data_IF_387281548006
#
_entry.id   IF_387281548006
#
_cell.length_a   1.000
_cell.length_b   1.000
_cell.length_c   1.000
_cell.angle_alpha   90.00
_cell.angle_beta   90.00
_cell.angle_gamma   90.00
#
_symmetry.space_group_name_H-M   'P 1'
#
loop_
_entity.id
_entity.type
_entity.pdbx_description
1 polymer ?
#
# COMPACT_ATOMS: atom_id res chain seq x y z
N UNK A 1 -28.41 -10.87 13.73
CA UNK A 1 -27.64 -10.09 15.61
C UNK A 1 -27.36 -9.27 15.24
N UNK A 2 -26.78 -8.84 16.87
CA UNK A 2 -25.96 -8.25 16.90
C UNK A 2 -24.34 -8.09 16.25
N UNK A 3 -23.86 -9.11 16.53
CA UNK A 3 -22.62 -9.38 15.56
C UNK A 3 -22.79 -8.92 13.81
N UNK A 4 -23.79 -9.55 13.40
CA UNK A 4 -24.37 -9.15 12.33
C UNK A 4 -24.29 -7.58 11.82
N UNK A 5 -24.99 -6.51 13.09
CA UNK A 5 -25.17 -5.29 12.72
C UNK A 5 -23.83 -4.65 12.88
N UNK A 6 -22.53 -5.14 14.00
CA UNK A 6 -21.00 -4.86 14.07
C UNK A 6 -20.58 -4.85 12.68
N UNK A 7 -20.83 -5.80 11.79
CA UNK A 7 -19.70 -6.12 10.80
C UNK A 7 -20.27 -5.23 9.65
N UNK A 8 -21.62 -5.49 9.62
CA UNK A 8 -22.40 -4.24 8.70
C UNK A 8 -22.14 -2.90 8.51
N UNK A 9 -22.20 -2.28 9.94
CA UNK A 9 -21.50 -1.17 10.54
C UNK A 9 -19.92 -0.55 10.30
N UNK A 10 -19.09 -1.98 10.39
CA UNK A 10 -17.40 -1.67 9.99
C UNK A 10 -17.54 -1.55 8.64
N UNK A 11 -18.23 -2.51 8.04
CA UNK A 11 -18.07 -2.27 5.91
C UNK A 11 -18.54 -1.06 5.91
N UNK A 12 -19.74 0.09 6.31
CA UNK A 12 -19.55 0.62 6.03
C UNK A 12 -19.02 1.56 6.38
N UNK A 13 -18.46 1.70 7.93
CA UNK A 13 -17.50 3.24 7.95
C UNK A 13 -16.09 2.71 7.00
N UNK A 14 -15.91 1.38 6.52
CA UNK A 14 -14.64 0.91 5.65
C UNK A 14 -14.69 2.28 4.20
N UNK A 15 -15.98 1.64 3.75
CA UNK A 15 -16.02 2.36 2.14
C UNK A 15 -16.35 3.85 2.62
N UNK A 16 -16.72 4.61 3.58
CA UNK A 16 -16.69 6.22 3.35
C UNK A 16 -15.45 6.53 3.52
N UNK A 17 -14.43 5.32 4.40
CA UNK A 17 -12.98 5.94 4.52
C UNK A 17 -12.07 5.56 3.20
N UNK A 18 -12.65 4.93 2.43
CA UNK A 18 -11.75 4.08 1.18
C UNK A 18 -12.21 5.76 0.27
N UNK A 19 -13.64 5.87 0.41
CA UNK A 19 -14.27 7.03 -1.15
C UNK A 19 -13.55 8.28 -0.70
N UNK A 20 -13.20 8.53 0.72
CA UNK A 20 -12.87 9.99 0.83
C UNK A 20 -11.20 10.08 0.90
N UNK A 21 -10.51 8.58 0.62
CA UNK A 21 -8.97 8.56 0.71
C UNK A 21 -8.80 8.82 -0.84
N UNK A 22 -9.30 8.18 -1.78
CA UNK A 22 -9.73 8.44 -3.01
C UNK A 22 -10.06 9.45 -3.35
N UNK A 23 -10.77 10.09 -2.99
CA UNK A 23 -11.31 11.62 -3.12
C UNK A 23 -10.09 12.54 -2.87
N UNK A 24 -9.42 12.26 -1.58
CA UNK A 24 -8.45 13.04 -1.38
C UNK A 24 -7.04 12.83 -2.01
N UNK A 25 -6.84 11.69 -2.73
CA UNK A 25 -5.51 11.55 -3.60
C UNK A 25 -6.00 12.43 -4.78
N UNK A 26 -6.87 12.44 -5.16
CA UNK A 26 -7.38 13.57 -6.36
C UNK A 26 -7.10 14.57 -6.37
N UNK A 27 -7.84 14.89 -5.27
CA UNK A 27 -8.02 16.57 -5.06
C UNK A 27 -6.40 16.91 -4.58
N UNK A 28 -5.81 16.19 -3.82
CA UNK A 28 -4.76 16.37 -3.13
C UNK A 28 -4.94 17.24 -1.62
N UNK A 29 -6.55 17.18 -1.52
CA UNK A 29 -7.22 17.87 -0.11
C UNK A 29 -8.32 16.95 0.08
N UNK A 30 -8.52 16.90 1.60
CA UNK A 30 -9.59 15.83 2.18
C UNK A 30 -10.92 16.73 1.81
N UNK A 31 -11.87 16.17 1.21
CA UNK A 31 -13.30 16.39 1.38
C UNK A 31 -13.66 17.14 2.50
N UNK A 32 -14.60 18.53 2.41
CA UNK A 32 -15.04 18.89 3.44
C UNK A 32 -16.03 18.05 4.56
N UNK A 33 -16.51 18.88 5.49
CA UNK A 33 -17.16 18.49 6.76
C UNK A 33 -18.47 17.83 6.23
N UNK A 34 -18.87 18.89 5.19
CA UNK A 34 -20.41 18.74 4.31
C UNK A 34 -20.06 17.88 3.59
N UNK A 35 -19.08 17.47 2.37
CA UNK A 35 -18.88 16.92 1.80
C UNK A 35 -19.12 14.92 2.18
N UNK A 36 -18.21 14.95 3.40
CA UNK A 36 -18.02 14.04 4.31
C UNK A 36 -19.32 13.38 4.77
N UNK A 37 -20.05 14.44 5.37
CA UNK A 37 -21.53 14.69 5.44
C UNK A 37 -22.56 13.57 4.38
N UNK A 38 -22.36 14.28 3.51
CA UNK A 38 -22.83 13.54 2.06
C UNK A 38 -22.91 12.45 2.04
N UNK A 39 -21.46 11.57 1.70
CA UNK A 39 -20.94 10.91 1.49
C UNK A 39 -21.60 9.66 2.45
N UNK A 40 -21.48 10.27 3.62
CA UNK A 40 -21.89 8.86 4.72
C UNK A 40 -23.38 8.84 4.25
N UNK A 41 -24.11 9.75 4.19
CA UNK A 41 -25.66 9.49 3.67
C UNK A 41 -26.10 8.60 2.72
N UNK A 42 -24.80 9.07 1.64
CA UNK A 42 -25.02 8.72 0.12
C UNK A 42 -24.94 7.01 0.40
N UNK A 43 -24.05 6.65 0.77
CA UNK A 43 -23.50 5.67 1.10
C UNK A 43 -24.46 4.67 1.86
N UNK A 44 -24.97 4.96 2.92
CA UNK A 44 -26.05 4.46 3.77
C UNK A 44 -27.54 4.27 2.73
N UNK A 45 -28.13 5.18 1.97
CA UNK A 45 -29.09 5.15 1.28
C UNK A 45 -28.56 3.64 -0.09
N UNK A 46 -27.30 3.85 -0.48
CA UNK A 46 -26.97 2.83 -1.25
C UNK A 46 -27.57 1.37 -0.33
N UNK A 47 -26.83 1.01 0.75
CA UNK A 47 -27.10 0.43 1.54
C UNK A 47 -28.55 -0.62 1.43
N UNK A 48 -29.28 0.57 1.61
CA UNK A 48 -30.36 -0.06 2.16
C UNK A 48 -31.61 -0.19 0.38
N UNK A 49 -30.91 0.75 -0.07
CA UNK A 49 -31.55 0.83 -2.00
C UNK A 49 -31.19 -0.33 -3.00
N UNK A 50 -29.75 -0.37 -3.01
CA UNK A 50 -28.92 -0.70 -4.12
C UNK A 50 -29.00 -2.69 -3.81
N UNK A 51 -29.00 -3.47 -4.95
CA UNK A 51 -29.47 -4.66 -5.16
C UNK A 51 -27.98 -5.11 -5.63
N UNK A 52 -27.09 -5.83 -4.03
CA UNK A 52 -26.03 -6.36 -5.04
C UNK A 52 -24.40 -5.08 -4.27
N UNK A 53 -23.71 -5.51 -4.71
CA UNK A 53 -22.65 -4.46 -4.71
C UNK A 53 -22.13 -3.23 -4.93
N UNK A 54 -22.25 -2.30 -4.54
CA UNK A 54 -22.26 -1.07 -5.34
C UNK A 54 -20.91 -0.31 -5.48
N UNK A 55 -21.14 0.27 -6.71
CA UNK A 55 -19.94 0.98 -7.48
C UNK A 55 -19.97 2.13 -7.34
N UNK A 56 -18.74 2.86 -7.25
CA UNK A 56 -18.55 4.46 -7.43
C UNK A 56 -19.63 5.13 -8.60
N UNK A 57 -19.43 4.68 -9.68
CA UNK A 57 -20.94 5.22 -9.98
C UNK A 57 -22.55 4.99 -9.71
N UNK A 58 -22.93 4.24 -9.25
CA UNK A 58 -23.90 3.95 -8.48
C UNK A 58 -23.89 5.12 -7.14
N UNK A 59 -22.76 5.22 -6.39
CA UNK A 59 -22.63 6.40 -5.20
C UNK A 59 -22.94 7.71 -6.31
N UNK A 60 -22.31 7.77 -7.14
CA UNK A 60 -22.29 9.16 -8.18
C UNK A 60 -23.63 9.49 -8.29
N UNK A 61 -24.75 8.41 -8.85
CA UNK A 61 -25.66 8.69 -9.31
C UNK A 61 -26.72 8.83 -8.04
N UNK A 62 -26.46 8.70 -7.02
CA UNK A 62 -26.99 8.61 -5.42
C UNK A 62 -26.80 10.11 -5.35
N UNK A 63 -25.99 10.53 -5.62
CA UNK A 63 -25.74 12.15 -4.87
C UNK A 63 -26.33 13.20 -6.31
N UNK A 64 -26.69 12.85 -7.44
CA UNK A 64 -27.00 13.75 -8.35
C UNK A 64 -28.85 13.50 -8.27
N UNK A 65 -28.98 12.25 -8.20
CA UNK A 65 -30.21 12.30 -7.73
C UNK A 65 -31.04 12.96 -6.62
N UNK A 66 -30.09 13.11 -5.47
CA UNK A 66 -30.26 13.64 -4.50
C UNK A 66 -31.75 13.25 -3.70
N UNK A 67 -31.97 12.32 -3.24
CA UNK A 67 -33.09 11.82 -2.39
C UNK A 67 -32.58 12.38 -1.01
N UNK A 68 -34.04 12.35 -0.59
CA UNK A 68 -34.53 13.07 0.58
C UNK A 68 -33.86 13.32 1.79
N UNK A 69 -33.07 12.01 2.12
CA UNK A 69 -32.20 11.82 3.56
C UNK A 69 -30.74 12.57 2.95
N UNK A 70 -30.10 12.71 1.67
CA UNK A 70 -29.07 13.18 1.46
C UNK A 70 -28.83 15.09 1.35
N UNK A 71 -29.97 15.42 0.51
CA UNK A 71 -30.73 16.15 0.83
C UNK A 71 -30.31 17.24 1.92
N UNK A 72 -31.68 16.61 2.73
CA UNK A 72 -31.16 16.62 4.27
C UNK A 72 -30.29 17.22 4.82
N UNK A 73 -29.01 16.58 4.76
CA UNK A 73 -27.79 16.98 5.40
C UNK A 73 -26.94 17.77 4.46
N UNK A 74 -27.02 17.81 3.19
CA UNK A 74 -26.58 18.47 1.99
C UNK A 74 -27.00 20.47 2.37
N UNK A 75 -27.70 20.25 4.00
CA UNK A 75 -28.74 21.43 4.04
C UNK A 75 -28.83 22.74 3.14
N UNK A 76 -29.57 22.19 2.02
CA UNK A 76 -30.29 22.38 0.78
C UNK A 76 -31.38 24.03 1.28
N UNK A 77 -32.06 23.72 2.57
CA UNK A 77 -32.96 24.56 2.56
C UNK A 77 -34.53 24.01 1.95
N UNK A 78 -34.39 23.06 0.87
CA UNK A 78 -35.18 22.62 -0.12
C UNK A 78 -35.29 23.36 -1.28
N UNK A 79 -34.00 24.06 -1.65
CA UNK A 79 -34.20 24.57 -2.43
C UNK A 79 -32.94 23.62 -3.71
N UNK A 80 -33.54 22.85 -4.69
CA UNK A 80 -32.60 22.63 -5.47
C UNK A 80 -31.59 22.83 -6.30
N UNK A 81 -31.22 24.12 -6.95
CA UNK A 81 -30.06 24.54 -7.64
C UNK A 81 -29.29 24.81 -6.66
N UNK A 82 -29.74 25.15 -4.73
CA UNK A 82 -28.41 25.35 -4.31
C UNK A 82 -28.09 24.07 -3.34
N UNK A 83 -28.81 23.12 -3.67
CA UNK A 83 -28.30 21.37 -3.34
C UNK A 83 -26.97 20.96 -4.75
N UNK A 84 -27.63 21.19 -5.91
CA UNK A 84 -26.66 21.02 -6.80
C UNK A 84 -25.20 22.61 -6.78
N UNK A 85 -25.60 23.64 -6.46
CA UNK A 85 -24.23 24.40 -6.14
C UNK A 85 -23.36 23.85 -4.92
N UNK A 86 -24.30 22.81 -4.11
CA UNK A 86 -23.32 22.55 -2.78
C UNK A 86 -22.92 21.42 -3.10
N UNK A 87 -22.99 20.30 -4.35
CA UNK A 87 -22.67 19.15 -4.67
C UNK A 87 -21.93 19.01 -5.74
N UNK A 88 -21.99 19.94 -6.77
CA UNK A 88 -21.05 20.43 -7.59
C UNK A 88 -19.34 20.00 -7.87
N UNK A 89 -18.81 20.52 -6.93
CA UNK A 89 -17.43 19.66 -6.43
C UNK A 89 -17.65 18.59 -6.22
N UNK A 90 -18.46 18.02 -4.94
CA UNK A 90 -18.35 16.37 -4.89
C UNK A 90 -18.20 15.74 -6.37
N UNK A 91 -19.49 16.08 -7.06
CA UNK A 91 -19.77 15.58 -8.45
C UNK A 91 -18.55 15.38 -9.55
N UNK A 92 -18.06 16.51 -9.37
CA UNK A 92 -17.23 17.05 -10.51
C UNK A 92 -15.50 15.71 -10.42
N UNK A 93 -15.57 15.47 -8.95
CA UNK A 93 -14.28 14.57 -8.03
C UNK A 93 -14.86 13.10 -8.51
N UNK A 94 -16.16 12.97 -8.32
CA UNK A 94 -16.41 11.74 -8.42
C UNK A 94 -16.71 11.26 -9.75
N UNK A 95 -16.95 11.93 -10.48
CA UNK A 95 -16.79 11.75 -12.18
C UNK A 95 -15.33 11.52 -12.41
N UNK A 96 -14.33 12.38 -11.70
CA UNK A 96 -13.13 12.20 -12.31
C UNK A 96 -12.83 10.74 -11.83
N UNK A 97 -13.24 10.10 -11.00
CA UNK A 97 -12.83 8.28 -10.78
C UNK A 97 -13.73 7.66 -10.97
N UNK A 98 -15.03 7.78 -11.94
CA UNK A 98 -15.89 7.06 -12.75
C UNK A 98 -15.56 6.94 -14.15
N UNK A 99 -14.89 8.25 -14.66
CA UNK A 99 -14.78 8.64 -15.92
C UNK A 99 -13.38 8.13 -16.72
N UNK A 100 -12.64 7.46 -16.02
CA UNK A 100 -11.22 7.29 -16.74
C UNK A 100 -10.14 8.44 -16.54
N UNK A 101 -10.46 9.08 -15.26
CA UNK A 101 -9.75 10.87 -15.06
C UNK A 101 -7.95 10.26 -14.78
N UNK A 102 -7.53 10.73 -14.01
CA UNK A 102 -6.32 10.44 -13.33
C UNK A 102 -5.77 9.04 -12.71
N UNK A 103 -6.75 8.87 -12.34
CA UNK A 103 -6.79 7.21 -11.11
C UNK A 103 -7.52 6.35 -12.37
N UNK A 104 -7.68 6.37 -13.81
CA UNK A 104 -8.39 5.55 -14.59
C UNK A 104 -9.84 4.58 -14.57
N UNK A 105 -10.19 3.69 -14.69
CA UNK A 105 -11.45 2.99 -14.32
C UNK A 105 -11.63 1.97 -13.82
N UNK A 106 -9.86 1.92 -12.89
CA UNK A 106 -9.88 0.54 -12.33
C UNK A 106 -11.00 0.45 -10.33
N UNK A 107 -11.32 1.36 -10.72
CA UNK A 107 -12.30 1.27 -9.21
C UNK A 107 -13.47 1.83 -9.51
N UNK A 108 -14.10 1.83 -11.10
CA UNK A 108 -15.05 2.25 -11.38
C UNK A 108 -16.07 1.01 -11.73
N UNK A 109 -15.86 -0.13 -11.46
CA UNK A 109 -16.40 -1.63 -11.94
C UNK A 109 -15.88 -2.25 -10.86
N UNK A 110 -16.94 -3.86 -10.92
CA UNK A 110 -16.83 -4.53 -9.99
C UNK A 110 -15.80 -5.63 -10.03
N UNK A 111 -15.00 -5.96 -8.71
CA UNK A 111 -13.91 -6.91 -8.74
C UNK A 111 -14.37 -8.05 -9.62
N UNK A 112 -13.52 -8.91 -10.31
CA UNK A 112 -13.54 -9.80 -11.63
C UNK A 112 -12.71 -10.83 -10.44
N UNK A 113 -12.37 -10.56 -9.50
CA UNK A 113 -11.51 -11.74 -9.07
C UNK A 113 -11.27 -11.00 -7.28
N UNK A 114 -12.43 -11.92 -6.56
CA UNK A 114 -12.17 -11.36 -5.06
C UNK A 114 -10.85 -12.07 -4.34
N UNK A 115 -10.71 -11.38 -3.18
CA UNK A 115 -10.10 -12.06 -2.16
C UNK A 115 -10.33 -13.90 -2.04
N UNK A 116 -9.55 -14.35 -1.97
CA UNK A 116 -9.82 -15.81 -1.17
C UNK A 116 -9.16 -15.75 0.09
N UNK A 117 -9.83 -16.16 0.97
CA UNK A 117 -10.00 -16.03 2.21
C UNK A 117 -9.07 -17.53 2.71
N UNK A 118 -9.03 -18.52 1.94
CA UNK A 118 -8.22 -20.05 2.40
C UNK A 118 -7.08 -19.93 1.90
N UNK A 119 -6.44 -19.12 1.23
CA UNK A 119 -5.30 -19.68 0.20
C UNK A 119 -4.40 -18.26 0.68
N UNK A 120 -2.95 -18.19 0.30
CA UNK A 120 -2.18 -16.99 -0.29
C UNK A 120 -2.20 -16.41 -1.21
N UNK A 121 -2.47 -14.99 -0.64
CA UNK A 121 -2.92 -14.00 -1.92
C UNK A 121 -1.90 -13.47 -2.12
N UNK A 122 -2.16 -12.51 -3.07
CA UNK A 122 -1.04 -11.00 -3.74
C UNK A 122 -1.75 -10.13 -4.03
N UNK A 123 -2.13 -9.20 -4.24
CA UNK A 123 -2.32 -8.18 -4.67
C UNK A 123 -1.01 -7.52 -5.34
N UNK A 124 -1.06 -7.71 -6.65
CA UNK A 124 0.23 -7.84 -7.42
C UNK A 124 -0.39 -6.04 -7.95
N UNK A 125 0.20 -5.24 -8.01
CA UNK A 125 0.73 -3.52 -8.50
C UNK A 125 1.82 -2.96 -9.61
N UNK A 126 2.66 -4.49 -10.02
CA UNK A 126 3.97 -4.14 -10.75
C UNK A 126 3.24 -3.75 -12.36
N UNK A 127 2.84 -3.82 -12.46
CA UNK A 127 1.72 -2.94 -13.79
C UNK A 127 1.27 -1.71 -13.91
N UNK A 128 1.36 -1.28 -12.90
CA UNK A 128 1.10 0.28 -12.82
C UNK A 128 2.71 1.20 -12.81
N UNK A 129 2.71 2.12 -13.59
CA UNK A 129 4.27 2.76 -13.76
C UNK A 129 4.31 3.14 -12.46
N UNK A 130 5.96 3.49 -12.19
CA UNK A 130 6.48 4.41 -11.08
C UNK A 130 6.27 5.76 -11.17
N UNK A 131 6.32 6.39 -12.45
CA UNK A 131 5.64 7.47 -12.51
C UNK A 131 4.01 8.27 -12.21
N UNK A 132 3.11 6.96 -12.04
CA UNK A 132 1.92 7.12 -11.64
C UNK A 132 1.55 6.59 -9.55
N UNK A 133 2.07 7.37 -9.25
CA UNK A 133 2.82 7.71 -7.77
C UNK A 133 0.66 8.07 -7.39
N UNK A 134 0.12 8.52 -7.71
CA UNK A 134 -1.81 8.58 -6.93
C UNK A 134 -2.66 7.48 -7.87
N UNK A 135 -2.24 6.81 -8.54
CA UNK A 135 -3.05 5.15 -8.95
C UNK A 135 -1.69 4.12 -8.03
N UNK A 136 -0.87 4.54 -8.23
CA UNK A 136 -0.26 3.23 -7.18
C UNK A 136 -0.42 3.28 -5.69
N UNK A 137 -0.85 4.34 -4.95
CA UNK A 137 -1.04 4.90 -3.78
C UNK A 137 -2.64 4.55 -3.39
N UNK A 138 -3.73 5.04 -4.67
CA UNK A 138 -4.89 4.57 -4.92
C UNK A 138 -5.17 2.90 -4.47
N UNK A 139 -4.63 2.18 -5.05
CA UNK A 139 -4.66 1.10 -5.73
C UNK A 139 -4.29 0.19 -4.11
N UNK A 140 -2.71 0.67 -4.11
CA UNK A 140 -2.44 0.29 -2.57
C UNK A 140 -3.72 -0.13 -1.54
N UNK A 141 -4.08 1.43 -1.31
CA UNK A 141 -5.02 1.84 -0.14
C UNK A 141 -6.22 0.81 -0.19
N UNK A 142 -6.74 0.92 -1.47
CA UNK A 142 -7.68 -0.33 -1.81
C UNK A 142 -7.65 -1.68 -1.73
N UNK A 143 -6.49 -2.01 -2.25
CA UNK A 143 -6.49 -3.45 -1.64
C UNK A 143 -6.06 -3.59 -0.06
N UNK A 144 -5.29 -2.82 0.37
CA UNK A 144 -5.15 -3.15 1.65
C UNK A 144 -7.00 -2.88 2.59
N UNK A 145 -7.52 -1.80 2.21
CA UNK A 145 -8.86 -1.80 2.86
C UNK A 145 -9.79 -2.94 2.55
N UNK A 146 -9.25 -3.94 1.53
CA UNK A 146 -10.25 -4.61 0.76
C UNK A 146 -9.63 -6.03 1.76
N UNK A 147 -8.67 -6.10 1.54
CA UNK A 147 -7.98 -7.21 2.64
C UNK A 147 -8.20 -7.32 4.14
N UNK A 148 -7.92 -6.29 4.79
CA UNK A 148 -8.30 -6.16 6.08
C UNK A 148 -10.19 -6.49 6.53
N UNK A 149 -10.56 -6.09 5.51
CA UNK A 149 -12.20 -6.13 5.48
C UNK A 149 -12.34 -7.58 5.26
N UNK A 150 -12.06 -8.50 4.43
CA UNK A 150 -11.77 -10.10 4.40
C UNK A 150 -11.52 -10.65 5.44
N UNK A 151 -10.78 -10.30 5.83
CA UNK A 151 -9.87 -10.67 7.15
C UNK A 151 -10.82 -10.61 8.19
N UNK A 152 -11.18 -9.31 8.74
CA UNK A 152 -12.42 -8.99 9.83
C UNK A 152 -13.49 -9.87 9.36
N UNK A 153 -14.32 -9.70 7.78
CA UNK A 153 -15.37 -10.99 8.02
C UNK A 153 -14.94 -11.95 8.04
N UNK A 154 -13.86 -12.90 7.72
CA UNK A 154 -13.67 -13.89 8.04
C UNK A 154 -13.41 -14.42 9.77
N UNK A 155 -13.02 -13.26 10.78
CA UNK A 155 -12.97 -13.60 12.07
C UNK A 155 -14.78 -13.60 12.41
N UNK A 156 -15.45 -12.76 11.95
CA UNK A 156 -16.44 -12.26 12.50
C UNK A 156 -17.26 -13.70 12.31
N UNK A 157 -17.07 -14.46 11.41
CA UNK A 157 -17.64 -15.70 10.74
C UNK A 157 -17.35 -16.98 11.67
N UNK A 158 -16.21 -16.87 12.06
CA UNK A 158 -15.56 -17.92 13.41
C UNK A 158 -15.58 -17.62 14.20
N UNK A 159 -16.02 -16.61 14.68
CA UNK A 159 -16.64 -15.99 15.93
C UNK A 159 -17.87 -16.81 16.60
N UNK A 160 -18.70 -16.83 15.27
CA UNK A 160 -20.20 -16.89 15.12
C UNK A 160 -20.20 -18.62 14.94
N UNK A 161 -19.16 -19.00 14.87
CA UNK A 161 -19.03 -20.57 14.21
C UNK A 161 -19.48 -21.05 13.29
N UNK A 162 -19.40 -20.46 12.29
CA UNK A 162 -19.84 -20.55 10.87
C UNK A 162 -19.17 -20.72 9.85
N UNK A 163 -17.65 -20.46 10.11
CA UNK A 163 -16.10 -20.41 9.37
C UNK A 163 -15.55 -21.19 10.66
N UNK A 164 -14.17 -22.06 9.85
CA UNK A 164 -12.95 -22.14 11.04
C UNK A 164 -12.34 -21.20 11.31
N UNK A 165 -11.65 -21.16 12.29
CA UNK A 165 -10.73 -19.67 12.45
C UNK A 165 -9.25 -20.14 11.54
N UNK A 166 -8.85 -18.89 11.02
CA UNK A 166 -7.76 -18.37 10.28
C UNK A 166 -6.71 -17.44 11.28
N UNK A 167 -5.94 -18.09 10.96
CA UNK A 167 -4.68 -16.81 11.12
C UNK A 167 -3.85 -16.22 9.94
N UNK A 168 -3.65 -14.96 9.97
CA UNK A 168 -3.37 -14.39 8.55
C UNK A 168 -2.29 -13.53 9.07
N UNK A 169 -1.74 -13.83 8.17
CA UNK A 169 -0.48 -12.83 8.08
C UNK A 169 -0.22 -12.02 6.97
N UNK A 170 -0.68 -10.67 6.98
CA UNK A 170 -0.34 -9.69 6.11
C UNK A 170 0.81 -8.77 5.93
N UNK A 171 1.14 -8.74 4.70
CA UNK A 171 2.21 -7.83 4.27
C UNK A 171 2.05 -7.03 3.92
N UNK A 172 2.46 -5.59 4.19
CA UNK A 172 2.14 -4.54 3.90
C UNK A 172 3.45 -3.54 2.76
N UNK A 173 3.97 -4.64 1.46
CA UNK A 173 4.85 -3.61 0.83
C UNK A 173 4.79 -2.06 0.48
N UNK A 174 5.94 -1.71 0.38
CA UNK A 174 6.16 -0.10 -0.07
C UNK A 174 5.25 0.85 0.63
N UNK A 175 4.91 0.41 1.69
CA UNK A 175 3.99 1.14 2.65
C UNK A 175 3.66 2.74 2.35
N UNK A 176 5.12 3.10 2.42
CA UNK A 176 5.77 4.55 2.31
C UNK A 176 5.13 5.69 0.70
N UNK A 177 4.76 4.64 -0.43
CA UNK A 177 4.03 4.92 -1.62
C UNK A 177 2.07 5.76 -0.99
N UNK A 178 2.27 4.29 -0.22
CA UNK A 178 0.47 5.41 0.42
C UNK A 178 0.78 6.31 1.59
N UNK A 179 1.45 6.20 2.01
CA UNK A 179 1.76 7.50 3.53
C UNK A 179 1.67 8.84 2.50
N UNK A 180 2.86 8.92 1.66
CA UNK A 180 2.99 10.00 0.51
C UNK A 180 1.61 10.61 -0.35
N UNK A 181 0.72 9.88 -0.34
CA UNK A 181 -0.45 10.25 -1.37
C UNK A 181 -1.34 11.27 -0.85
N UNK A 182 -1.54 11.93 0.28
CA UNK A 182 -1.77 12.81 0.77
C UNK A 182 -1.64 13.19 2.30
N UNK A 183 -2.42 13.99 2.20
CA UNK A 183 -2.60 14.51 3.96
C UNK A 183 -3.54 13.97 4.52
N UNK A 184 -3.63 12.96 5.82
CA UNK A 184 -4.04 12.20 6.52
C UNK A 184 -4.13 10.84 6.17
N UNK A 185 -3.20 10.88 5.38
CA UNK A 185 -2.77 9.13 4.74
C UNK A 185 -2.67 8.22 5.67
N UNK A 186 -1.14 8.94 6.22
CA UNK A 186 -1.05 8.42 7.61
C UNK A 186 -1.87 7.81 8.79
N UNK A 187 -2.63 8.38 9.18
CA UNK A 187 -3.77 8.18 9.78
C UNK A 187 -5.04 7.22 9.46
N UNK A 188 -5.04 7.06 8.35
CA UNK A 188 -5.77 6.02 7.80
C UNK A 188 -5.02 4.92 7.84
N UNK A 189 -3.85 4.87 7.59
CA UNK A 189 -3.03 3.58 7.67
C UNK A 189 -3.00 3.35 9.07
N UNK A 190 -2.88 4.05 9.55
CA UNK A 190 -2.72 3.65 11.03
C UNK A 190 -3.74 3.12 11.86
N UNK A 191 -5.14 3.84 11.32
CA UNK A 191 -6.69 2.86 11.59
C UNK A 191 -6.60 1.83 11.03
N UNK A 192 -6.32 1.80 9.80
CA UNK A 192 -6.17 0.18 8.87
C UNK A 192 -5.71 -0.95 9.63
N UNK A 193 -4.36 -0.91 10.44
CA UNK A 193 -3.11 -1.37 10.93
C UNK A 193 -3.86 -1.45 12.59
N UNK A 194 -4.55 -0.77 13.27
CA UNK A 194 -4.83 -0.90 14.64
C UNK A 194 -5.83 -1.96 14.91
N UNK A 195 -6.68 -1.72 14.29
CA UNK A 195 -7.86 -2.78 14.33
C UNK A 195 -7.74 -4.96 14.56
N UNK A 196 -5.81 -4.63 13.81
CA UNK A 196 -5.55 -6.02 13.61
C UNK A 196 -4.76 -6.62 14.88
N UNK A 197 -4.44 -5.84 15.96
CA UNK A 197 -3.64 -6.02 17.39
C UNK A 197 -4.45 -7.53 18.11
N UNK A 198 -5.75 -7.16 18.09
CA UNK A 198 -6.64 -7.47 19.30
C UNK A 198 -7.65 -8.49 18.38
N UNK A 199 -7.25 -9.15 17.11
CA UNK A 199 -7.84 -10.16 16.40
C UNK A 199 -6.69 -11.21 16.36
N UNK A 200 -5.69 -11.56 16.37
CA UNK A 200 -4.59 -12.18 16.10
C UNK A 200 -3.94 -12.56 14.53
N UNK A 201 -3.92 -11.01 14.02
CA UNK A 201 -3.34 -10.76 12.76
C UNK A 201 -1.93 -10.55 12.88
N UNK A 202 -1.18 -11.36 12.39
CA UNK A 202 0.27 -10.63 12.07
C UNK A 202 0.49 -9.70 11.28
N UNK A 203 1.30 -8.99 11.09
CA UNK A 203 1.51 -7.83 9.87
C UNK A 203 3.15 -8.13 10.08
N UNK A 204 3.52 -7.78 8.46
CA UNK A 204 4.90 -6.88 8.50
C UNK A 204 4.59 -5.98 7.44
N UNK A 205 5.15 -4.83 7.86
CA UNK A 205 5.44 -3.54 7.57
C UNK A 205 6.90 -3.66 6.23
N UNK A 206 7.15 -3.32 5.26
CA UNK A 206 8.02 -3.09 4.65
C UNK A 206 8.68 -1.90 4.07
N UNK A 207 9.77 -1.20 4.11
CA UNK A 207 10.39 -0.28 3.02
C UNK A 207 11.67 -0.35 3.02
N UNK A 208 12.11 0.85 2.61
CA UNK A 208 13.91 0.28 2.33
C UNK A 208 14.58 1.35 3.01
N UNK A 209 14.23 2.56 3.86
CA UNK A 209 14.57 3.34 4.93
C UNK A 209 13.68 3.96 5.84
N UNK A 210 14.24 4.48 6.33
CA UNK A 210 13.68 5.30 7.84
C UNK A 210 13.25 6.71 7.27
N UNK A 211 14.16 7.12 6.31
CA UNK A 211 13.69 8.31 5.44
C UNK A 211 12.49 8.58 4.75
N UNK A 212 12.21 7.04 3.88
CA UNK A 212 11.20 6.89 3.32
C UNK A 212 10.11 7.51 4.54
N UNK A 213 9.29 7.00 5.61
CA UNK A 213 8.60 7.38 6.08
C UNK A 213 8.47 9.54 6.56
N UNK A 214 9.79 9.42 6.53
CA UNK A 214 10.32 10.88 7.53
C UNK A 214 10.15 11.92 6.17
N UNK A 215 9.48 11.48 4.85
CA UNK A 215 9.82 12.02 3.96
C UNK A 215 8.10 12.49 3.46
N UNK A 216 7.13 12.48 4.33
CA UNK A 216 6.06 13.03 4.80
C UNK A 216 5.98 14.85 5.04
N UNK A 217 5.07 14.92 4.10
CA UNK A 217 4.99 16.78 4.33
C UNK A 217 4.80 17.48 5.67
N UNK A 218 4.32 16.42 6.63
CA UNK A 218 3.95 17.47 7.73
C UNK A 218 4.27 16.82 9.08
N UNK A 219 5.19 17.95 10.33
CA UNK A 219 6.14 17.26 11.27
C UNK A 219 4.65 15.87 12.06
N UNK A 220 3.54 16.23 11.85
CA UNK A 220 2.58 15.45 12.90
C UNK A 220 2.55 13.93 12.04
N UNK A 221 2.48 13.61 10.83
CA UNK A 221 2.32 12.84 9.68
C UNK A 221 3.57 11.94 10.13
N UNK A 222 5.02 12.70 10.08
CA UNK A 222 6.33 12.02 10.17
C UNK A 222 6.46 11.16 11.83
N UNK A 223 5.90 12.14 12.68
CA UNK A 223 5.96 11.54 14.10
C UNK A 223 5.11 10.08 14.31
N UNK A 224 3.73 9.98 13.65
CA UNK A 224 2.74 9.00 13.60
C UNK A 224 3.49 8.04 12.83
N UNK A 225 4.57 8.24 11.37
CA UNK A 225 4.87 7.23 11.03
C UNK A 225 5.78 6.32 11.75
N UNK A 226 6.87 7.13 12.11
CA UNK A 226 7.64 6.73 13.08
C UNK A 226 7.37 6.25 14.19
N UNK A 227 6.06 6.16 14.52
CA UNK A 227 5.07 5.36 15.77
C UNK A 227 5.27 4.08 14.86
N UNK A 228 4.83 3.77 13.96
CA UNK A 228 4.43 2.48 13.33
C UNK A 228 5.85 1.50 13.21
N UNK A 229 7.16 1.84 13.68
CA UNK A 229 8.27 1.69 13.78
C UNK A 229 8.49 0.95 15.01
N UNK A 230 8.66 2.15 15.86
CA UNK A 230 8.38 2.47 17.29
C UNK A 230 7.23 1.19 18.31
N UNK A 231 6.29 1.10 17.61
CA UNK A 231 5.43 0.08 18.33
C UNK A 231 5.53 -1.88 17.89
N UNK A 232 6.46 -1.80 16.37
CA UNK A 232 6.48 -3.16 16.60
C UNK A 232 6.98 -3.93 17.04
N UNK A 233 6.72 -5.05 17.58
CA UNK A 233 7.35 -6.63 18.09
C UNK A 233 8.35 -6.56 17.75
N UNK A 234 8.85 -6.76 16.31
CA UNK A 234 10.19 -6.88 15.95
C UNK A 234 10.69 -6.27 15.10
N UNK A 235 12.18 -5.34 14.34
CA UNK A 235 11.98 -4.69 13.47
C UNK A 235 13.13 -5.56 13.14
N UNK A 236 13.20 -6.13 12.01
CA UNK A 236 14.31 -6.64 10.68
C UNK A 236 14.84 -5.49 9.77
N UNK A 237 16.20 -5.53 9.73
CA UNK A 237 17.03 -4.78 8.98
C UNK A 237 17.91 -5.45 8.05
N UNK A 238 17.93 -5.14 6.71
CA UNK A 238 19.19 -5.37 5.86
C UNK A 238 20.29 -4.53 6.33
N UNK A 239 20.83 -4.74 5.48
CA UNK A 239 22.22 -3.62 5.15
C UNK A 239 21.34 -2.11 5.31
N UNK A 240 21.78 -0.95 5.90
CA UNK A 240 21.48 0.32 5.56
C UNK A 240 21.97 1.67 5.72
N UNK A 241 22.42 2.77 5.17
CA UNK A 241 23.54 3.45 5.02
C UNK A 241 24.09 4.31 6.52
N UNK A 242 24.85 4.95 6.78
CA UNK A 242 25.14 5.64 8.25
C UNK A 242 23.72 6.50 8.43
N UNK A 243 23.61 7.19 7.74
CA UNK A 243 22.83 8.42 7.61
C UNK A 243 21.43 8.14 8.32
N UNK A 244 20.94 6.81 7.97
CA UNK A 244 19.84 6.13 8.66
C UNK A 244 20.06 6.06 9.88
N UNK A 245 21.03 5.85 10.77
CA UNK A 245 21.14 5.17 11.80
C UNK A 245 20.91 6.10 12.90
N UNK A 246 21.07 7.57 13.15
CA UNK A 246 20.20 8.71 13.98
C UNK A 246 18.66 8.19 13.96
N UNK A 247 18.03 8.12 12.85
CA UNK A 247 16.33 8.03 12.68
C UNK A 247 16.65 6.89 13.31
N UNK A 248 16.87 5.69 12.93
CA UNK A 248 16.43 4.15 13.18
C UNK A 248 16.78 3.97 14.86
N UNK A 249 17.70 4.52 15.14
CA UNK A 249 18.09 4.29 16.67
C UNK A 249 17.29 5.54 17.58
N UNK A 250 16.30 6.26 16.87
CA UNK A 250 15.49 7.42 17.45
C UNK A 250 14.28 6.46 18.34
N UNK A 251 14.12 5.01 16.91
CA UNK A 251 12.82 4.62 17.27
C UNK A 251 12.94 3.21 17.74
N UNK A 252 14.21 2.44 17.27
CA UNK A 252 14.75 1.53 18.53
C UNK A 252 16.29 1.59 18.78
N UNK A 253 15.96 1.33 19.85
CA UNK A 253 17.31 1.52 20.33
C UNK A 253 18.57 0.30 19.43
N UNK A 254 19.45 0.83 18.85
CA UNK A 254 20.63 0.27 18.76
C UNK A 254 21.82 0.17 18.95
N UNK A 255 22.26 -0.61 19.16
CA UNK A 255 24.05 0.04 19.50
C UNK A 255 25.08 0.10 18.67
N UNK A 256 26.40 0.44 18.98
CA UNK A 256 27.32 0.96 17.89
C UNK A 256 27.56 0.03 17.05
N UNK A 257 27.82 -1.25 17.70
CA UNK A 257 28.19 -2.00 17.18
C UNK A 257 27.11 -2.98 16.03
N UNK A 258 25.87 -2.68 16.38
CA UNK A 258 24.43 -2.89 15.50
C UNK A 258 24.63 -2.81 14.27
N UNK A 259 25.32 -0.91 14.51
CA UNK A 259 25.15 -0.05 13.42
C UNK A 259 25.93 0.18 12.56
N UNK A 260 27.62 -0.66 12.72
CA UNK A 260 28.30 -0.78 12.39
C UNK A 260 28.01 -1.90 11.47
N UNK A 261 27.47 -3.02 12.36
CA UNK A 261 26.88 -4.45 11.40
C UNK A 261 26.09 -4.09 10.37
N UNK A 262 25.02 -3.22 10.20
CA UNK A 262 24.31 -2.80 9.10
C UNK A 262 24.58 -1.94 8.22
N UNK A 263 25.54 -0.91 8.51
CA UNK A 263 26.52 -0.07 7.38
C UNK A 263 27.42 -0.93 6.64
N UNK A 264 28.40 -2.27 7.24
CA UNK A 264 29.21 -2.86 6.35
C UNK A 264 28.17 -3.53 5.56
N UNK A 265 27.02 -4.14 5.93
CA UNK A 265 26.23 -4.78 4.82
C UNK A 265 25.82 -3.86 3.67
N UNK A 266 25.92 -2.75 3.30
CA UNK A 266 25.74 -1.89 2.58
C UNK A 266 27.00 -1.76 1.11
N UNK A 267 27.91 -2.23 1.61
CA UNK A 267 28.94 -1.86 0.91
C UNK A 267 29.24 -2.38 -0.36
N UNK A 268 29.45 -1.75 -1.30
CA UNK A 268 29.34 -2.48 -3.22
C UNK A 268 29.68 -3.43 -2.89
N UNK A 269 29.18 -4.52 -3.96
CA UNK A 269 29.95 -6.13 -4.40
C UNK A 269 31.17 -5.31 -4.91
N UNK A 270 32.57 -6.74 -4.44
CA UNK A 270 33.82 -6.92 -4.51
C UNK A 270 33.73 -7.19 -6.06
N UNK A 271 34.59 -6.12 -7.00
CA UNK A 271 35.09 -6.44 -8.20
C UNK A 271 35.72 -8.33 -8.11
N UNK A 272 35.48 -8.96 -8.57
CA UNK A 272 36.70 -9.96 -8.65
C UNK A 272 37.18 -9.86 -10.17
N UNK A 273 38.40 -9.78 -10.14
CA UNK A 273 39.07 -9.61 -11.07
C UNK A 273 39.60 -11.05 -11.86
N UNK A 274 39.32 -12.42 -11.94
CA UNK A 274 39.74 -13.68 -12.24
C UNK A 274 38.75 -13.84 -12.66
N UNK A 275 37.45 -14.03 -12.73
CA UNK A 275 36.32 -14.59 -12.81
C UNK A 275 35.35 -13.24 -13.71
N UNK A 276 36.10 -11.79 -13.86
CA UNK A 276 35.60 -10.82 -14.52
C UNK A 276 33.63 -10.40 -14.11
N UNK A 277 33.43 -10.59 -12.92
CA UNK A 277 32.25 -10.76 -12.78
C UNK A 277 32.05 -9.54 -11.11
N UNK A 278 31.17 -9.34 -11.56
CA UNK A 278 31.19 -8.77 -9.52
C UNK A 278 30.25 -9.88 -8.83
N UNK A 279 31.06 -9.78 -7.77
CA UNK A 279 30.89 -10.80 -6.75
C UNK A 279 29.33 -10.53 -5.93
N UNK A 280 28.89 -11.35 -5.41
CA UNK A 280 27.32 -11.04 -4.48
C UNK A 280 27.80 -9.82 -3.54
N UNK A 281 26.73 -8.58 -3.35
CA UNK A 281 26.99 -7.47 -2.28
C UNK A 281 27.04 -8.22 -1.32
N UNK A 282 27.85 -7.88 -0.06
CA UNK A 282 28.08 -8.37 1.34
C UNK A 282 27.16 -8.73 2.17
N UNK A 283 25.75 -7.85 1.84
CA UNK A 283 24.91 -7.59 2.55
C UNK A 283 23.71 -8.69 2.17
N UNK A 284 23.80 -9.14 1.02
CA UNK A 284 22.49 -9.91 0.42
C UNK A 284 22.68 -11.19 1.57
N UNK A 285 21.01 -11.70 1.78
CA UNK A 285 20.56 -12.37 2.77
C UNK A 285 20.75 -12.05 3.74
N UNK A 286 21.56 -10.80 3.95
CA UNK A 286 22.59 -10.59 5.84
C UNK A 286 20.79 -9.66 6.46
N UNK A 287 20.36 -10.30 7.40
CA UNK A 287 19.06 -9.03 8.10
C UNK A 287 19.76 -9.28 9.89
N UNK A 288 19.58 -8.34 10.43
CA UNK A 288 19.71 -7.84 11.58
C UNK A 288 18.30 -8.04 12.19
N UNK A 289 17.52 -9.06 13.32
CA UNK A 289 16.74 -9.11 13.80
C UNK A 289 16.66 -8.27 15.08
N UNK A 290 15.85 -7.57 15.53
CA UNK A 290 15.97 -6.93 16.88
C UNK A 290 14.48 -7.16 17.48
N UNK A 291 14.55 -7.19 18.47
CA UNK A 291 13.42 -7.53 19.27
C UNK A 291 13.57 -6.53 20.58
N UNK A 292 12.97 -4.79 20.69
CA UNK A 292 12.42 -4.04 21.52
C UNK A 292 14.62 -3.62 21.81
N UNK A 293 14.10 -3.72 23.25
CA UNK A 293 16.28 -3.37 23.16
C UNK A 293 17.15 -4.20 23.60
N UNK A 294 16.73 -5.55 23.49
CA UNK A 294 17.33 -6.57 23.25
C UNK A 294 18.86 -6.71 21.97
N UNK A 295 19.92 -7.16 22.11
CA UNK A 295 20.71 -7.57 21.12
C UNK A 295 20.15 -8.40 20.07
N UNK A 296 20.44 -7.30 18.89
CA UNK A 296 19.69 -7.94 17.81
C UNK A 296 20.41 -9.16 17.21
N UNK A 297 19.62 -10.22 16.79
CA UNK A 297 20.26 -11.73 16.37
C UNK A 297 20.68 -11.28 14.82
N UNK A 298 21.79 -11.50 14.08
CA UNK A 298 22.13 -11.35 12.63
C UNK A 298 22.00 -13.07 12.21
N UNK A 299 21.35 -12.69 11.11
CA UNK A 299 20.85 -13.80 10.39
C UNK A 299 21.24 -14.30 8.76
N UNK A 300 21.51 -15.19 8.07
CA UNK A 300 21.64 -15.35 6.89
C UNK A 300 20.61 -16.21 6.07
N UNK A 301 19.79 -15.25 5.16
CA UNK A 301 19.09 -15.80 4.82
C UNK A 301 19.58 -16.99 3.07
N UNK A 302 19.53 -18.52 3.74
CA UNK A 302 19.66 -19.10 2.79
C UNK A 302 18.33 -20.07 2.07
N UNK A 303 18.64 -19.70 0.69
CA UNK A 303 17.36 -19.90 -0.21
C UNK A 303 17.62 -21.14 -0.81
N UNK A 304 16.72 -22.03 -1.18
CA UNK A 304 16.55 -23.26 -1.59
C UNK A 304 16.80 -23.38 -2.89
N UNK A 305 17.11 -24.33 -3.85
CA UNK A 305 17.35 -24.33 -5.12
C UNK A 305 15.86 -24.20 -5.64
N UNK A 306 14.80 -23.79 -5.36
CA UNK A 306 13.64 -23.46 -6.07
C UNK A 306 13.38 -22.48 -5.43
N UNK A 307 13.54 -21.55 -4.40
CA UNK A 307 13.89 -20.47 -4.31
C UNK A 307 13.76 -19.17 -4.95
N UNK A 308 15.76 -19.64 -5.22
CA UNK A 308 16.73 -19.09 -6.52
C UNK A 308 16.12 -18.68 -7.77
N UNK A 309 15.27 -19.26 -8.29
CA UNK A 309 14.73 -19.31 -9.55
C UNK A 309 13.49 -18.18 -9.55
N UNK A 310 12.73 -17.89 -8.34
CA UNK A 310 11.59 -17.03 -8.01
C UNK A 310 12.26 -15.51 -7.71
N UNK A 311 13.34 -15.07 -7.13
CA UNK A 311 13.81 -14.51 -6.39
C UNK A 311 15.03 -13.51 -7.60
N UNK A 312 14.60 -14.35 -8.73
CA UNK A 312 16.12 -12.80 -9.72
C UNK A 312 15.34 -12.05 -10.27
N UNK A 313 15.60 -10.94 -9.60
CA UNK A 313 15.24 -9.41 -10.07
C UNK A 313 16.22 -8.95 -11.11
N UNK A 314 16.61 -9.81 -11.74
CA UNK A 314 17.74 -8.38 -12.71
C UNK A 314 17.35 -9.60 -13.98
N UNK A 315 16.07 -10.31 -14.23
CA UNK A 315 16.08 -11.41 -15.55
C UNK A 315 16.63 -10.45 -16.56
N UNK A 316 16.65 -9.21 -17.07
CA UNK A 316 16.94 -8.29 -18.26
C UNK A 316 18.43 -7.86 -18.50
N UNK A 317 19.21 -8.14 -16.84
CA UNK A 317 20.66 -8.27 -17.30
C UNK A 317 21.32 -9.21 -17.73
N UNK A 318 21.24 -10.41 -17.38
CA UNK A 318 20.91 -11.64 -17.64
C UNK A 318 20.64 -11.88 -19.23
N UNK A 319 20.02 -11.10 -19.94
CA UNK A 319 19.52 -11.26 -21.26
C UNK A 319 20.93 -10.24 -22.43
N UNK A 320 21.81 -11.17 -22.79
CA UNK A 320 22.92 -10.50 -23.67
C UNK A 320 22.86 -9.16 -24.27
N UNK A 321 23.05 -7.65 -23.88
CA UNK A 321 22.81 -6.70 -24.81
C UNK A 321 22.92 -6.96 -26.27
N UNK A 322 22.59 -6.55 -27.10
CA UNK A 322 23.13 -6.58 -28.57
C UNK A 322 23.99 -5.19 -28.88
N UNK A 323 25.09 -5.17 -28.21
CA UNK A 323 26.44 -4.46 -29.08
C UNK A 323 26.50 -5.20 -29.56
N UNK A 324 26.08 -4.71 -31.37
CA UNK A 324 26.29 -5.41 -32.37
C UNK A 324 27.55 -6.28 -32.67
N UNK A 325 27.78 -7.32 -33.50
CA UNK A 325 28.71 -8.27 -33.98
C UNK A 325 29.58 -6.96 -34.74
N UNK A 326 30.63 -6.24 -34.74
CA UNK A 326 31.82 -5.47 -35.70
C UNK A 326 31.88 -7.27 -36.46
N UNK A 327 31.56 -6.66 -36.79
CA UNK A 327 32.20 -7.84 -38.24
C UNK A 327 33.57 -7.49 -38.29
N UNK A 328 34.45 -8.54 -38.13
CA UNK A 328 35.45 -8.06 -38.56
C UNK A 328 35.71 -8.31 -40.23
N UNK A 329 36.22 -7.10 -41.10
CA UNK A 329 36.12 -6.72 -42.23
C UNK A 329 37.54 -8.07 -42.58
N UNK A 330 37.46 -9.26 -43.09
CA UNK A 330 38.54 -10.10 -43.50
C UNK A 330 39.88 -9.42 -44.29
N UNK A 331 40.78 -9.40 -43.89
CA UNK A 331 41.67 -9.74 -44.50
C UNK A 331 41.47 -9.84 -45.89
N UNK A 332 41.40 -8.99 -46.99
CA UNK A 332 40.83 -9.19 -48.29
C UNK A 332 42.73 -9.60 -48.89
N UNK A 333 42.89 -10.70 -49.63
CA UNK A 333 44.47 -10.93 -49.98
C UNK A 333 44.78 -10.47 -50.87
N UNK A 334 43.64 -9.84 -51.76
CA UNK A 334 43.91 -10.04 -53.62
C UNK A 334 43.57 -8.60 -53.45
N UNK A 335 45.30 -7.64 -53.63
CA UNK A 335 45.76 -6.95 -54.15
C UNK A 335 47.65 -6.68 -54.16
N UNK A 336 47.61 -7.62 -55.66
CA UNK A 336 48.93 -7.35 -56.16
C UNK A 336 48.21 -5.98 -57.46
N UNK A 337 49.21 -4.98 -56.86
CA UNK A 337 50.24 -4.59 -57.99
C UNK A 337 51.07 -3.28 -57.34
#
# INVERSE_FOLDING_TARGET
GKEAAQVLADAHGRRHTMVSALLTILRQAPPTDREETILDRALKHLDEHHDGVPVLGDLLRVIQDGPPQVRAVALDRGDEARYREITEGLEASLIGLVGGGRLGEAFSRQTTNPMRRDAPVVYDVSAIDDSEMDLQAATLLACWSAGFGTVNVAHALADAGLEPRRHYFVILDELWRALRAGRGMVDRVDALTRLNRQRGVGMAMISHTMSDLLALASQEDRMKARGFVERSGMVICGGLPSAEMPQLTAAVPFSGAEQELLIGWQDPPAWDPATGREAEPPGRGKFLVKVGGRPGIPVDVQLTETELSINDTNKLWHERSRVGSRAHAGDDPDRRH
#
